data_IF_886262586633
#
_entry.id   IF_886262586633
#
_cell.length_a   1.000
_cell.length_b   1.000
_cell.length_c   1.000
_cell.angle_alpha   90.00
_cell.angle_beta   90.00
_cell.angle_gamma   90.00
#
_symmetry.space_group_name_H-M   'P 1'
#
loop_
_entity.id
_entity.type
_entity.pdbx_description
1 polymer ?
#
# COMPACT_ATOMS: atom_id res chain seq x y z
N UNK A 1 -9.72 22.08 0.96
CA UNK A 1 -10.15 20.29 0.96
C UNK A 1 -8.38 19.14 1.15
N UNK A 2 -8.94 18.19 2.32
CA UNK A 2 -7.93 18.02 2.40
C UNK A 2 -8.46 16.63 1.78
N UNK A 3 -6.40 15.73 1.08
CA UNK A 3 -6.32 15.00 0.22
C UNK A 3 -7.05 13.35 0.42
N UNK A 4 -7.94 12.56 -0.62
CA UNK A 4 -8.31 11.60 0.64
C UNK A 4 -7.09 10.85 0.74
N UNK A 5 -6.92 9.84 1.48
CA UNK A 5 -5.77 9.27 1.94
C UNK A 5 -5.80 7.43 1.81
N UNK A 6 -6.09 6.91 1.52
CA UNK A 6 -5.82 5.14 1.19
C UNK A 6 -4.32 4.89 2.14
N UNK A 7 -5.20 3.67 2.87
CA UNK A 7 -3.75 3.04 3.45
C UNK A 7 -3.73 1.47 3.58
N UNK A 8 -2.69 1.12 3.07
CA UNK A 8 -2.45 -0.19 2.72
C UNK A 8 -1.43 -1.11 3.70
N UNK A 9 -2.05 -2.33 4.13
CA UNK A 9 -1.17 -2.90 5.06
C UNK A 9 -1.31 -4.15 5.09
N UNK A 10 -0.03 -5.29 5.51
CA UNK A 10 -0.05 -6.92 6.14
C UNK A 10 -0.32 -6.79 7.20
N UNK A 11 -1.41 -7.87 7.53
CA UNK A 11 -1.69 -7.94 9.13
C UNK A 11 -1.66 -9.47 9.33
N UNK A 12 -1.81 -9.95 10.53
CA UNK A 12 -2.17 -11.05 10.85
C UNK A 12 -3.54 -11.35 11.16
N UNK A 13 -4.17 -12.38 11.27
CA UNK A 13 -5.20 -13.11 12.35
C UNK A 13 -6.25 -11.92 12.89
N UNK A 14 -4.91 -11.82 14.06
CA UNK A 14 -4.98 -10.65 15.29
C UNK A 14 -4.79 -9.22 14.98
N UNK A 15 -4.88 -8.85 13.76
CA UNK A 15 -4.67 -7.37 13.45
C UNK A 15 -2.84 -6.95 13.45
N UNK A 16 -2.05 -7.84 14.54
CA UNK A 16 -0.61 -7.78 14.30
C UNK A 16 0.21 -7.23 13.11
N UNK A 17 0.71 -6.45 12.97
CA UNK A 17 1.80 -5.72 11.85
C UNK A 17 2.93 -5.98 12.24
N UNK A 18 3.38 -6.00 12.83
CA UNK A 18 4.81 -6.06 13.60
C UNK A 18 5.44 -6.67 14.97
N UNK A 19 6.70 -7.00 14.77
CA UNK A 19 7.73 -7.84 16.11
C UNK A 19 8.63 -7.50 16.58
N UNK A 20 9.47 -6.67 17.48
CA UNK A 20 10.85 -6.37 17.41
C UNK A 20 11.35 -5.65 16.85
N UNK A 21 10.83 -4.61 15.92
CA UNK A 21 11.37 -4.20 14.58
C UNK A 21 11.30 -4.80 13.70
N UNK A 22 10.95 -5.96 13.38
CA UNK A 22 10.88 -6.74 12.09
C UNK A 22 9.05 -7.22 11.47
N UNK A 23 9.05 -7.62 10.47
CA UNK A 23 7.88 -8.36 10.35
C UNK A 23 7.91 -9.84 11.24
N UNK A 24 6.48 -10.35 11.33
CA UNK A 24 6.54 -11.41 12.48
C UNK A 24 5.87 -12.36 11.42
N UNK A 25 5.95 -12.58 9.87
CA UNK A 25 6.05 -13.30 8.95
C UNK A 25 7.31 -13.73 8.41
N UNK A 26 7.24 -14.65 7.30
CA UNK A 26 8.74 -15.08 6.25
C UNK A 26 8.15 -14.54 5.34
N UNK A 27 9.29 -14.02 4.05
CA UNK A 27 9.53 -12.68 3.41
C UNK A 27 8.45 -13.29 2.24
N UNK A 28 7.47 -12.23 2.22
CA UNK A 28 6.26 -12.36 1.52
C UNK A 28 6.60 -11.54 0.15
N UNK A 29 6.86 -11.91 -0.52
CA UNK A 29 7.74 -11.58 -2.04
C UNK A 29 6.65 -10.88 -3.28
N UNK A 30 5.13 -11.87 -3.30
CA UNK A 30 4.59 -11.39 -4.34
C UNK A 30 3.57 -9.87 -3.72
N UNK A 31 3.81 -10.28 -2.04
CA UNK A 31 3.17 -9.49 -1.90
C UNK A 31 3.61 -7.92 -1.76
N UNK A 32 5.70 -7.93 -1.45
CA UNK A 32 5.94 -7.31 -1.62
C UNK A 32 5.97 -6.41 -2.45
N UNK A 33 5.90 -7.37 -4.19
CA UNK A 33 5.96 -6.59 -5.62
C UNK A 33 4.37 -6.15 -5.79
N UNK A 34 3.40 -6.50 -5.21
CA UNK A 34 2.26 -6.14 -4.84
C UNK A 34 1.99 -4.64 -4.28
N UNK A 35 2.51 -4.17 -3.05
CA UNK A 35 2.96 -3.45 -2.28
C UNK A 35 3.30 -2.24 -3.45
N UNK A 36 4.99 -2.76 -4.05
CA UNK A 36 5.54 -1.81 -4.42
C UNK A 36 4.57 -1.33 -5.79
N UNK A 37 3.94 -2.14 -6.47
CA UNK A 37 2.95 -1.83 -7.56
C UNK A 37 1.94 -0.94 -7.17
N UNK A 38 1.58 -1.08 -5.74
CA UNK A 38 0.27 -0.25 -6.04
C UNK A 38 0.70 0.71 -5.46
N UNK A 39 1.50 1.63 -4.62
CA UNK A 39 2.03 2.50 -3.81
C UNK A 39 2.89 3.33 -5.02
N UNK A 40 3.18 2.58 -5.92
CA UNK A 40 4.48 3.69 -7.03
C UNK A 40 3.39 3.55 -8.24
N UNK A 41 2.51 3.55 -8.64
CA UNK A 41 1.35 3.79 -9.41
C UNK A 41 1.08 4.88 -9.22
N UNK A 42 1.47 6.00 -10.03
CA UNK A 42 0.41 7.52 -10.43
C UNK A 42 -0.24 7.19 -10.65
N UNK A 43 -1.69 7.82 -10.28
CA UNK A 43 -2.88 7.74 -11.21
C UNK A 43 -2.59 8.20 -12.33
N UNK A 44 -3.75 7.55 -13.43
CA UNK A 44 -4.00 8.46 -14.74
C UNK A 44 -4.22 10.15 -14.27
N UNK A 45 -3.29 10.67 -15.22
CA UNK A 45 -3.67 11.98 -15.09
C UNK A 45 -5.35 12.11 -16.02
N UNK A 46 -5.94 12.45 -14.97
CA UNK A 46 -7.38 13.04 -15.43
C UNK A 46 -7.11 14.10 -16.48
N UNK A 47 -7.39 13.42 -17.47
CA UNK A 47 -6.91 14.65 -18.54
C UNK A 47 -8.37 15.60 -18.50
N UNK A 48 -8.36 17.13 -17.97
CA UNK A 48 -9.59 17.89 -17.59
C UNK A 48 -9.60 18.00 -19.13
N UNK A 49 -10.69 17.95 -19.52
CA UNK A 49 -10.87 18.51 -21.15
C UNK A 49 -11.31 20.20 -21.36
N UNK A 50 -10.31 21.02 -21.60
CA UNK A 50 -10.58 22.21 -21.65
C UNK A 50 -11.84 22.43 -22.42
N UNK A 51 -12.57 23.76 -21.36
CA UNK A 51 -13.74 24.44 -21.70
C UNK A 51 -13.88 24.88 -23.14
#
# INVERSE_FOLDING_TARGET
>A
MQPELTVIVAATRSLGIGRNGSLPWPPLRKEMQYFKRVTSRVAPQVEIPPS
#
